data_IF_412129232706
#
_entry.id   IF_412129232706
#
_cell.length_a   1.000
_cell.length_b   1.000
_cell.length_c   1.000
_cell.angle_alpha   90.00
_cell.angle_beta   90.00
_cell.angle_gamma   90.00
#
_symmetry.space_group_name_H-M   'P 1'
#
loop_
_entity.id
_entity.type
_entity.pdbx_description
1 polymer ?
#
# COMPACT_ATOMS: atom_id res chain seq x y z
N UNK A 1 -18.20 -1.29 -18.97
CA UNK A 1 -17.55 0.19 -18.57
C UNK A 1 -16.12 0.37 -18.61
N UNK A 2 -15.25 -0.32 -18.60
CA UNK A 2 -13.86 -0.08 -17.93
C UNK A 2 -13.08 -0.68 -19.64
N UNK A 3 -13.45 -1.43 -19.91
CA UNK A 3 -12.84 -1.91 -20.86
C UNK A 3 -13.81 -0.59 -22.04
N UNK A 4 -14.37 -0.56 -22.16
CA UNK A 4 -14.81 0.50 -23.40
C UNK A 4 -14.32 1.87 -23.16
N UNK A 5 -13.50 2.20 -22.04
CA UNK A 5 -13.05 3.05 -21.59
C UNK A 5 -11.62 3.40 -21.98
N UNK A 6 -11.18 2.13 -21.87
CA UNK A 6 -9.85 2.06 -22.42
C UNK A 6 -9.57 1.71 -23.46
N UNK A 7 -10.83 1.04 -24.40
CA UNK A 7 -11.00 1.13 -26.26
C UNK A 7 -11.13 2.03 -26.62
N UNK A 8 -11.74 3.50 -25.63
CA UNK A 8 -11.73 4.52 -26.96
C UNK A 8 -10.34 5.64 -26.07
N UNK A 9 -9.89 5.39 -25.19
CA UNK A 9 -8.42 5.55 -24.86
C UNK A 9 -7.36 5.89 -25.73
N UNK A 10 -7.61 4.45 -26.74
CA UNK A 10 -6.64 3.98 -27.43
C UNK A 10 -7.20 4.42 -28.80
N UNK A 11 -8.14 5.02 -29.03
CA UNK A 11 -8.57 5.92 -30.09
C UNK A 11 -9.65 4.85 -31.34
N UNK A 12 -9.65 3.72 -30.29
CA UNK A 12 -10.80 2.46 -30.96
C UNK A 12 -9.81 1.44 -31.63
N UNK A 13 -8.36 1.07 -31.17
CA UNK A 13 -7.68 0.24 -31.39
C UNK A 13 -7.41 -0.47 -30.81
N UNK A 14 -7.56 -1.94 -31.34
CA UNK A 14 -7.07 -3.20 -30.65
C UNK A 14 -5.90 -2.70 -30.22
N UNK A 15 -5.62 -3.81 -29.15
CA UNK A 15 -4.79 -4.09 -28.15
C UNK A 15 -3.63 -4.59 -29.12
N UNK A 16 -2.70 -4.54 -29.02
CA UNK A 16 -1.36 -5.75 -29.74
C UNK A 16 -1.37 -6.37 -28.83
N UNK A 17 -1.25 -7.47 -29.39
CA UNK A 17 -0.67 -8.64 -28.62
C UNK A 17 0.27 -8.68 -28.42
N UNK A 18 1.49 -8.78 -27.09
CA UNK A 18 2.24 -9.13 -27.20
C UNK A 18 2.78 -10.33 -27.79
N UNK A 19 3.95 -10.39 -28.06
CA UNK A 19 4.55 -11.46 -28.78
C UNK A 19 4.81 -12.89 -28.09
N UNK A 20 4.64 -13.63 -28.37
CA UNK A 20 4.41 -15.30 -27.62
C UNK A 20 5.96 -15.50 -26.46
N UNK A 21 4.80 -16.18 -25.49
CA UNK A 21 5.39 -16.32 -24.22
C UNK A 21 4.52 -15.27 -23.07
N UNK A 22 2.89 -14.57 -23.33
CA UNK A 22 2.33 -13.93 -22.08
C UNK A 22 0.94 -14.57 -22.02
N UNK A 23 0.09 -14.71 -20.51
CA UNK A 23 -0.98 -15.69 -20.51
C UNK A 23 -1.49 -15.27 -21.54
N UNK A 24 -2.61 -16.50 -22.14
CA UNK A 24 -3.56 -16.68 -22.92
C UNK A 24 -4.76 -15.97 -22.43
N UNK A 25 -5.13 -14.54 -23.14
CA UNK A 25 -6.09 -13.43 -22.66
C UNK A 25 -7.16 -14.91 -22.61
N UNK A 26 -8.10 -14.45 -20.96
CA UNK A 26 -9.00 -15.37 -21.03
C UNK A 26 -10.09 -15.06 -22.01
N UNK A 27 -10.69 -16.04 -22.44
CA UNK A 27 -11.69 -16.05 -23.87
C UNK A 27 -12.80 -15.36 -23.83
N UNK A 28 -13.57 -14.89 -22.66
CA UNK A 28 -14.60 -13.88 -22.40
C UNK A 28 -13.83 -12.28 -22.39
N UNK A 29 -12.82 -11.92 -22.18
CA UNK A 29 -12.25 -10.72 -22.30
C UNK A 29 -11.86 -10.52 -23.93
N UNK A 30 -11.72 -11.76 -24.29
CA UNK A 30 -11.84 -11.81 -26.25
C UNK A 30 -12.80 -11.45 -26.55
N UNK A 31 -13.94 -11.89 -26.50
CA UNK A 31 -15.07 -12.11 -26.95
C UNK A 31 -15.63 -10.37 -26.75
N UNK A 32 -15.73 -9.92 -25.52
CA UNK A 32 -15.86 -8.57 -25.58
C UNK A 32 -15.05 -7.51 -26.35
N UNK A 33 -14.17 -8.01 -26.60
CA UNK A 33 -12.70 -7.53 -27.07
C UNK A 33 -13.58 -7.04 -29.00
N UNK A 34 -13.39 -8.26 -29.15
CA UNK A 34 -14.42 -8.53 -30.45
C UNK A 34 -15.73 -8.20 -30.64
N UNK A 35 -16.46 -8.24 -29.55
CA UNK A 35 -17.85 -6.86 -29.88
C UNK A 35 -17.79 -5.65 -29.70
N UNK A 36 -16.78 -5.04 -28.78
CA UNK A 36 -16.59 -3.57 -29.03
C UNK A 36 -16.04 -3.25 -30.18
N UNK A 37 -14.88 -3.96 -31.18
CA UNK A 37 -14.76 -3.90 -32.82
C UNK A 37 -15.51 -3.68 -33.17
N UNK A 38 -16.75 -4.65 -33.55
CA UNK A 38 -18.14 -4.71 -34.50
C UNK A 38 -18.88 -3.14 -33.94
N UNK A 39 -18.66 -3.01 -33.00
CA UNK A 39 -19.52 -1.75 -32.47
C UNK A 39 -18.50 -0.49 -32.77
N UNK A 40 -17.63 -0.40 -33.11
CA UNK A 40 -16.35 0.80 -33.34
C UNK A 40 -16.86 1.98 -33.80
N UNK A 41 -17.24 2.01 -34.93
CA UNK A 41 -17.66 2.95 -35.57
C UNK A 41 -18.86 3.59 -34.99
N UNK A 42 -20.28 2.92 -34.31
CA UNK A 42 -21.42 3.31 -33.70
C UNK A 42 -20.69 4.01 -32.30
N UNK A 43 -20.02 3.46 -31.90
CA UNK A 43 -19.21 3.82 -30.30
C UNK A 43 -18.63 5.53 -30.76
N UNK A 44 -18.07 5.42 -31.81
CA UNK A 44 -17.01 6.43 -31.89
C UNK A 44 -17.84 8.01 -32.26
N UNK A 45 -19.20 7.34 -33.35
CA UNK A 45 -20.35 8.25 -33.69
C UNK A 45 -21.27 9.00 -32.46
N UNK A 46 -21.01 7.73 -31.55
CA UNK A 46 -22.11 8.41 -30.50
C UNK A 46 -21.62 8.97 -29.77
N UNK A 47 -20.06 8.71 -29.43
CA UNK A 47 -19.06 9.59 -28.33
C UNK A 47 -19.18 10.67 -29.43
N UNK A 48 -18.87 11.03 -30.33
CA UNK A 48 -18.88 12.34 -30.88
C UNK A 48 -20.01 13.09 -30.74
N UNK A 49 -21.23 12.64 -31.33
CA UNK A 49 -21.99 13.35 -30.89
C UNK A 49 -22.94 13.38 -29.36
N UNK A 50 -22.42 12.90 -28.41
CA UNK A 50 -22.55 13.21 -26.96
C UNK A 50 -21.40 14.32 -26.56
N UNK A 51 -20.23 14.30 -27.23
CA UNK A 51 -19.13 15.52 -26.67
C UNK A 51 -19.72 16.74 -27.22
N UNK A 52 -20.31 16.85 -28.24
CA UNK A 52 -20.94 17.62 -29.47
C UNK A 52 -22.18 18.62 -28.60
N UNK A 53 -22.85 18.11 -28.45
CA UNK A 53 -24.44 17.72 -27.50
C UNK A 53 -23.78 18.47 -26.22
N UNK A 54 -23.01 18.49 -25.58
CA UNK A 54 -22.69 18.73 -24.01
C UNK A 54 -21.15 19.77 -23.96
N UNK A 55 -21.07 20.11 -24.96
CA UNK A 55 -19.47 21.09 -25.43
C UNK A 55 -18.65 20.56 -24.52
N UNK A 56 -18.00 19.03 -24.53
CA UNK A 56 -16.79 18.44 -24.34
C UNK A 56 -16.21 18.54 -25.32
N UNK A 57 -14.85 19.07 -24.45
CA UNK A 57 -13.50 18.91 -25.21
C UNK A 57 -12.92 17.25 -25.27
N UNK A 58 -13.19 16.49 -24.36
CA UNK A 58 -12.70 15.22 -23.95
C UNK A 58 -13.48 14.33 -23.53
N UNK A 59 -13.68 13.02 -23.87
CA UNK A 59 -14.64 11.92 -23.20
C UNK A 59 -14.17 11.96 -21.47
N UNK A 60 -12.93 12.56 -20.77
CA UNK A 60 -12.52 12.38 -19.03
C UNK A 60 -13.55 13.75 -18.80
N UNK A 61 -13.94 14.53 -19.45
CA UNK A 61 -14.65 15.92 -19.01
C UNK A 61 -16.16 15.45 -18.17
N UNK A 62 -16.37 14.17 -18.81
CA UNK A 62 -17.48 13.55 -17.94
C UNK A 62 -17.40 13.17 -16.78
N UNK A 63 -15.82 12.81 -16.08
CA UNK A 63 -15.85 12.35 -14.93
C UNK A 63 -15.84 13.69 -14.13
N UNK A 64 -16.34 13.37 -12.54
CA UNK A 64 -16.01 14.73 -11.56
C UNK A 64 -14.73 15.47 -11.65
N UNK A 65 -14.60 16.48 -11.24
CA UNK A 65 -13.49 16.89 -11.11
C UNK A 65 -12.64 16.14 -10.24
N UNK A 66 -13.28 15.71 -9.17
CA UNK A 66 -11.94 14.81 -8.12
C UNK A 66 -11.52 13.84 -8.79
N UNK A 67 -11.98 12.94 -9.63
CA UNK A 67 -11.85 11.79 -10.27
C UNK A 67 -10.58 12.20 -11.59
N UNK A 68 -10.76 13.49 -12.29
CA UNK A 68 -10.17 14.07 -13.35
C UNK A 68 -8.47 14.47 -12.26
N UNK A 69 -8.68 15.28 -11.31
CA UNK A 69 -7.60 15.28 -10.41
C UNK A 69 -6.51 13.84 -10.27
N UNK A 70 -7.04 12.79 -9.93
CA UNK A 70 -6.99 11.96 -9.64
C UNK A 70 -5.90 11.04 -10.74
N UNK A 71 -7.16 10.94 -11.55
CA UNK A 71 -6.28 10.28 -12.87
C UNK A 71 -4.62 11.21 -13.80
N UNK A 72 -5.46 12.40 -13.50
CA UNK A 72 -4.10 13.36 -13.77
C UNK A 72 -2.75 12.93 -12.46
N UNK A 73 -2.80 12.71 -11.42
CA UNK A 73 -2.18 12.30 -10.82
C UNK A 73 -1.25 10.71 -11.03
N UNK A 74 -2.18 10.07 -10.92
CA UNK A 74 -1.80 8.65 -11.54
C UNK A 74 -0.68 8.67 -12.50
N UNK A 75 -0.83 9.62 -13.60
CA UNK A 75 -0.08 9.19 -14.74
C UNK A 75 1.10 10.21 -14.41
N UNK A 76 1.29 10.80 -13.44
CA UNK A 76 2.97 11.58 -13.26
C UNK A 76 3.54 10.78 -11.72
N UNK A 77 2.38 9.97 -10.84
CA UNK A 77 3.62 8.80 -10.27
C UNK A 77 4.53 8.69 -10.23
N UNK A 78 5.94 8.89 -9.56
CA UNK A 78 6.83 8.22 -9.79
C UNK A 78 6.99 6.93 -8.88
N UNK A 79 7.87 6.06 -9.63
CA UNK A 79 7.78 4.50 -8.84
C UNK A 79 8.50 5.09 -7.47
N UNK A 80 8.33 3.86 -6.60
CA UNK A 80 8.94 3.58 -5.84
C UNK A 80 9.42 2.30 -5.66
N UNK A 81 10.79 2.20 -5.39
CA UNK A 81 11.23 0.76 -5.18
C UNK A 81 12.42 0.70 -4.14
N UNK A 82 12.02 -0.01 -3.12
CA UNK A 82 12.96 -0.34 -1.87
C UNK A 82 13.57 -1.90 -1.97
N UNK A 83 14.87 -1.61 -1.00
CA UNK A 83 16.42 -2.22 -1.82
C UNK A 83 15.97 -3.58 -0.44
N UNK A 84 16.45 -4.58 -1.02
CA UNK A 84 16.38 -5.78 -0.13
C UNK A 84 17.70 -5.91 0.65
N UNK A 85 17.48 -5.03 1.86
CA UNK A 85 19.17 -4.78 2.85
C UNK A 85 18.95 -6.25 3.48
N UNK A 86 18.67 -7.57 2.88
CA UNK A 86 19.39 -8.65 3.58
C UNK A 86 20.41 -9.35 2.35
N UNK A 87 20.42 -8.89 1.31
CA UNK A 87 21.47 -9.31 0.27
C UNK A 87 22.50 -8.31 -0.32
N UNK A 88 22.03 -6.86 -0.01
CA UNK A 88 22.91 -6.14 -0.18
C UNK A 88 22.34 -4.62 0.62
N UNK A 89 23.11 -3.70 0.07
CA UNK A 89 23.15 -2.22 0.85
C UNK A 89 22.37 -0.70 -0.11
N UNK A 90 21.50 0.35 0.44
CA UNK A 90 21.05 0.92 -0.34
C UNK A 90 22.41 1.31 -1.87
N UNK A 91 23.74 1.43 -1.06
CA UNK A 91 25.11 2.80 -1.92
C UNK A 91 25.43 1.22 -2.53
N UNK A 92 25.62 0.04 -2.68
CA UNK A 92 25.65 -0.84 -3.37
C UNK A 92 24.51 -0.73 -4.77
N UNK A 93 23.56 -0.69 -4.37
CA UNK A 93 22.08 -0.35 -5.46
C UNK A 93 22.68 0.71 -6.55
N UNK A 94 23.27 2.03 -5.65
CA UNK A 94 23.20 2.96 -5.91
C UNK A 94 24.51 3.19 -7.09
N UNK A 95 25.49 1.98 -6.51
CA UNK A 95 26.68 2.12 -7.70
C UNK A 95 26.22 1.33 -9.00
N UNK A 96 25.26 0.42 -8.29
CA UNK A 96 24.92 0.00 -9.53
C UNK A 96 23.75 0.72 -10.75
N UNK A 97 23.53 1.67 -10.34
CA UNK A 97 22.83 2.20 -11.08
C UNK A 97 23.54 3.11 -11.82
N UNK A 98 24.36 3.99 -11.10
CA UNK A 98 25.63 4.84 -11.60
C UNK A 98 26.49 4.21 -12.75
N UNK A 99 27.09 2.94 -12.68
CA UNK A 99 27.07 1.83 -13.72
C UNK A 99 26.55 2.17 -14.86
N UNK A 100 25.11 1.84 -14.86
CA UNK A 100 23.96 1.86 -15.59
C UNK A 100 23.79 3.48 -16.46
N UNK A 101 24.26 4.00 -16.22
CA UNK A 101 24.43 5.59 -16.41
C UNK A 101 23.12 6.26 -15.71
N UNK A 102 22.64 5.72 -14.41
CA UNK A 102 22.06 6.61 -14.29
C UNK A 102 22.52 7.47 -13.11
N UNK A 103 21.95 8.77 -12.68
CA UNK A 103 22.82 10.02 -12.16
C UNK A 103 21.42 10.39 -10.77
N UNK A 104 22.28 10.13 -9.81
CA UNK A 104 21.39 10.62 -8.34
C UNK A 104 20.76 12.20 -8.21
N UNK A 105 19.46 12.45 -8.32
CA UNK A 105 19.00 13.75 -8.21
C UNK A 105 18.26 13.83 -6.34
N UNK A 106 18.77 15.18 -6.33
CA UNK A 106 18.10 15.63 -4.85
C UNK A 106 16.67 15.67 -4.68
N UNK A 107 15.61 15.94 -5.53
CA UNK A 107 14.53 16.41 -5.86
C UNK A 107 13.24 15.39 -6.51
N UNK A 108 12.47 15.22 -6.32
CA UNK A 108 11.88 14.26 -7.11
C UNK A 108 11.52 14.88 -8.52
N UNK A 109 11.20 16.07 -8.53
CA UNK A 109 10.95 17.19 -9.63
C UNK A 109 11.56 17.10 -10.60
N UNK A 110 13.11 16.89 -10.76
CA UNK A 110 14.44 16.62 -11.14
C UNK A 110 14.22 14.78 -12.09
N UNK A 111 13.23 14.36 -11.54
CA UNK A 111 13.33 12.66 -12.25
C UNK A 111 13.08 13.03 -13.70
N UNK A 112 14.00 12.12 -14.16
CA UNK A 112 14.02 11.81 -15.83
C UNK A 112 14.28 10.30 -15.73
N UNK A 113 14.44 10.00 -17.16
CA UNK A 113 14.47 8.36 -17.72
C UNK A 113 15.83 8.13 -17.18
N UNK A 114 16.92 8.91 -16.69
CA UNK A 114 18.07 8.70 -16.69
C UNK A 114 18.62 8.94 -15.21
N UNK A 115 17.71 9.04 -14.16
CA UNK A 115 17.79 9.66 -12.87
C UNK A 115 17.18 8.73 -12.00
N UNK A 116 17.50 8.92 -11.03
CA UNK A 116 16.57 8.45 -9.31
C UNK A 116 17.36 9.40 -8.17
N UNK A 117 16.55 9.35 -7.23
CA UNK A 117 16.49 10.00 -5.86
C UNK A 117 16.33 8.81 -4.97
N UNK A 118 16.87 9.31 -3.24
CA UNK A 118 16.25 8.11 -2.21
C UNK A 118 15.41 9.04 -1.60
N UNK A 119 14.47 8.44 -1.18
CA UNK A 119 13.04 8.73 -0.26
C UNK A 119 13.48 9.46 1.22
N UNK A 120 13.61 10.45 1.19
CA UNK A 120 13.41 10.73 2.51
C UNK A 120 12.94 10.74 3.66
N UNK A 121 11.88 9.60 3.43
CA UNK A 121 10.72 9.40 5.10
C UNK A 121 10.94 7.71 4.46
N UNK A 122 11.93 7.16 3.91
CA UNK A 122 11.93 5.68 3.78
C UNK A 122 13.36 5.63 3.33
N UNK A 123 14.53 5.02 4.26
CA UNK A 123 16.10 5.31 4.41
C UNK A 123 16.51 4.30 3.19
N UNK A 124 15.52 3.01 2.86
CA UNK A 124 16.22 1.61 2.42
C UNK A 124 15.29 1.67 0.83
N UNK A 125 14.61 3.33 0.50
CA UNK A 125 13.39 2.94 -0.73
C UNK A 125 14.19 4.24 -1.91
N UNK A 126 14.14 4.01 -3.17
CA UNK A 126 14.60 4.81 -4.04
C UNK A 126 13.16 5.16 -4.83
N UNK A 127 13.47 6.37 -5.73
CA UNK A 127 12.39 6.76 -6.48
C UNK A 127 12.86 7.07 -7.97
N UNK A 128 11.93 6.85 -8.89
CA UNK A 128 12.14 6.58 -10.38
C UNK A 128 10.68 7.40 -10.60
N UNK A 129 11.22 8.07 -12.11
CA UNK A 129 10.22 8.14 -13.39
C UNK A 129 9.34 6.75 -13.87
N UNK A 130 8.32 7.09 -13.83
CA UNK A 130 7.42 6.52 -14.15
C UNK A 130 7.32 5.58 -15.49
N UNK A 131 8.08 6.48 -16.71
CA UNK A 131 8.53 5.86 -17.99
C UNK A 131 9.78 4.52 -17.69
N UNK A 132 10.07 4.34 -16.30
CA UNK A 132 11.03 3.34 -16.16
C UNK A 132 10.55 2.32 -15.53
N UNK A 133 8.81 2.19 -15.36
CA UNK A 133 8.38 1.21 -14.80
C UNK A 133 8.34 -0.47 -15.67
N UNK A 134 8.31 -0.48 -17.20
CA UNK A 134 8.61 -1.93 -17.78
C UNK A 134 10.63 -2.30 -17.49
N UNK A 135 10.99 -1.01 -18.25
CA UNK A 135 12.75 -1.21 -17.83
C UNK A 135 13.01 -1.84 -16.50
N UNK A 136 12.35 -0.85 -14.72
CA UNK A 136 12.66 -1.62 -14.19
C UNK A 136 12.17 -2.89 -13.68
N UNK A 137 10.69 -3.19 -13.66
CA UNK A 137 10.15 -4.60 -14.39
C UNK A 137 10.56 -5.95 -14.73
N UNK A 138 11.75 -5.28 -15.93
CA UNK A 138 12.14 -6.64 -16.36
C UNK A 138 13.76 -6.47 -15.95
N UNK A 139 14.27 -5.62 -15.45
CA UNK A 139 15.34 -5.60 -14.89
C UNK A 139 16.28 -7.20 -13.50
N UNK A 140 17.35 -7.20 -13.78
CA UNK A 140 17.90 -7.91 -13.30
C UNK A 140 17.48 -7.67 -11.80
N UNK A 141 17.82 -6.96 -11.10
CA UNK A 141 17.17 -6.24 -10.05
C UNK A 141 16.17 -6.37 -9.61
N UNK A 142 15.24 -6.36 -10.41
CA UNK A 142 13.48 -6.92 -9.77
C UNK A 142 13.53 -8.35 -10.11
N UNK A 143 14.13 -8.88 -10.98
CA UNK A 143 13.92 -10.35 -11.13
C UNK A 143 14.67 -11.22 -9.74
N UNK A 144 15.57 -10.76 -9.56
CA UNK A 144 16.49 -11.07 -8.58
C UNK A 144 16.21 -10.44 -6.94
N UNK A 145 14.92 -9.88 -7.16
CA UNK A 145 14.32 -9.00 -5.86
C UNK A 145 15.22 -8.17 -4.94
N UNK A 146 16.26 -7.87 -5.53
CA UNK A 146 17.30 -6.84 -4.67
C UNK A 146 16.77 -5.63 -4.89
N UNK A 147 15.92 -5.53 -5.75
CA UNK A 147 15.03 -3.56 -5.92
C UNK A 147 13.53 -4.31 -6.20
N UNK A 148 13.06 -3.95 -5.61
CA UNK A 148 11.43 -4.20 -5.14
C UNK A 148 10.08 -2.79 -5.64
N UNK A 149 9.80 -3.00 -6.64
CA UNK A 149 8.78 -1.83 -6.99
C UNK A 149 7.63 -2.14 -5.87
N UNK A 150 6.80 -1.10 -4.93
CA UNK A 150 6.31 -1.10 -3.88
C UNK A 150 5.66 0.17 -3.91
N UNK A 151 4.34 0.74 -3.60
CA UNK A 151 3.51 1.83 -3.41
C UNK A 151 4.37 2.82 -2.05
N UNK A 152 4.26 4.03 -2.11
CA UNK A 152 5.62 4.58 -1.46
C UNK A 152 4.39 4.54 0.08
N UNK A 153 3.19 4.96 0.15
CA UNK A 153 2.12 4.67 1.41
C UNK A 153 2.53 3.56 2.08
N UNK A 154 3.06 2.23 1.40
CA UNK A 154 3.23 0.98 2.10
C UNK A 154 5.33 0.98 2.61
N UNK A 155 5.98 1.81 1.79
CA UNK A 155 7.14 1.66 1.96
C UNK A 155 6.83 2.88 3.03
N UNK A 156 6.82 3.71 3.43
CA UNK A 156 6.61 4.59 4.49
C UNK A 156 5.93 3.86 5.96
N UNK A 157 4.75 2.65 5.33
CA UNK A 157 4.21 2.10 7.04
C UNK A 157 5.18 1.29 7.33
N UNK A 158 6.17 0.67 6.04
CA UNK A 158 7.22 -0.71 7.03
C UNK A 158 8.44 0.47 7.47
N UNK A 159 8.98 1.75 7.11
CA UNK A 159 9.90 2.66 7.58
C UNK A 159 9.32 3.41 9.06
N UNK A 160 8.10 3.60 9.52
CA UNK A 160 7.49 3.32 11.02
C UNK A 160 7.80 2.38 11.34
N UNK A 161 7.82 0.83 11.24
CA UNK A 161 8.56 -0.03 12.10
C UNK A 161 10.09 0.15 12.43
N UNK A 162 10.50 0.35 11.28
CA UNK A 162 11.94 0.25 11.76
C UNK A 162 12.57 0.86 13.35
N UNK A 163 12.23 2.33 13.76
CA UNK A 163 12.72 2.35 14.76
C UNK A 163 11.88 2.09 16.17
N UNK A 164 10.88 1.30 15.69
CA UNK A 164 9.88 0.48 16.56
C UNK A 164 10.24 -0.68 17.04
N UNK A 165 10.76 -1.33 16.34
CA UNK A 165 11.87 -2.83 16.16
C UNK A 165 12.94 -3.43 17.53
N UNK A 166 11.80 -3.88 18.10
CA UNK A 166 13.03 -4.34 19.68
C UNK A 166 14.11 -5.38 19.14
N UNK A 167 14.95 -5.95 19.89
CA UNK A 167 16.50 -6.32 19.52
C UNK A 167 15.54 -7.84 20.20
N UNK A 168 15.48 -8.72 18.76
CA UNK A 168 15.06 -10.35 19.20
C UNK A 168 13.40 -10.44 19.38
N UNK A 169 12.99 -9.22 19.50
CA UNK A 169 11.33 -9.05 19.59
C UNK A 169 10.06 -9.47 18.21
N UNK A 170 9.89 -9.96 18.27
CA UNK A 170 8.79 -10.42 17.04
C UNK A 170 7.24 -9.46 16.84
N UNK A 171 7.42 -9.35 15.22
CA UNK A 171 6.21 -8.44 14.98
C UNK A 171 5.10 -8.99 14.47
N UNK A 172 4.33 -9.16 14.42
CA UNK A 172 2.49 -9.79 13.75
C UNK A 172 1.83 -8.78 13.11
N UNK A 173 1.75 -9.30 11.58
CA UNK A 173 1.21 -8.28 10.82
C UNK A 173 -0.50 -9.15 10.99
N UNK A 174 -1.11 -7.30 10.86
CA UNK A 174 -2.68 -8.12 10.88
C UNK A 174 -3.63 -7.22 9.78
N UNK A 175 -4.56 -7.96 8.91
CA UNK A 175 -5.33 -7.69 7.92
C UNK A 175 -5.12 -7.89 6.83
N UNK A 176 -4.85 -7.24 6.28
CA UNK A 176 -4.95 -7.45 4.37
C UNK A 176 -3.93 -6.90 4.01
N UNK A 177 -3.02 -7.49 3.24
CA UNK A 177 -1.45 -7.01 2.68
C UNK A 177 -0.94 -8.13 1.61
N UNK A 178 0.08 -7.74 1.15
CA UNK A 178 0.57 -8.18 -0.42
C UNK A 178 1.65 -9.00 0.16
N UNK A 179 1.86 -10.19 -0.32
CA UNK A 179 3.26 -10.54 0.03
C UNK A 179 4.96 -10.49 -0.45
N UNK A 180 4.31 -9.20 -1.04
CA UNK A 180 5.60 -8.20 -1.03
C UNK A 180 5.75 -7.32 -0.14
N UNK A 181 4.53 -6.92 0.64
CA UNK A 181 4.50 -6.10 2.10
C UNK A 181 5.05 -6.54 3.26
N UNK A 182 4.82 -7.94 3.43
CA UNK A 182 5.24 -8.66 4.26
C UNK A 182 6.75 -9.29 4.35
N UNK A 183 7.02 -9.49 3.06
CA UNK A 183 8.25 -9.94 2.82
C UNK A 183 9.24 -8.02 3.44
N UNK A 184 8.94 -6.90 2.69
CA UNK A 184 9.47 -6.00 3.38
C UNK A 184 9.08 -5.84 4.54
N UNK A 185 8.49 -5.99 5.63
CA UNK A 185 8.59 -6.06 7.05
C UNK A 185 9.20 -7.30 7.37
N UNK A 186 9.50 -8.26 6.91
CA UNK A 186 10.52 -9.52 7.28
C UNK A 186 12.00 -8.75 7.42
N UNK A 187 11.89 -8.63 6.14
CA UNK A 187 13.28 -7.79 5.85
C UNK A 187 13.89 -6.74 7.16
N UNK A 188 13.14 -6.05 7.78
CA UNK A 188 12.72 -4.83 8.44
C UNK A 188 13.51 -5.42 9.80
N UNK A 189 12.63 -6.45 10.16
CA UNK A 189 12.59 -7.40 11.33
C UNK A 189 13.93 -7.78 11.48
N UNK A 190 14.27 -8.85 9.98
CA UNK A 190 15.32 -9.15 10.49
C UNK A 190 16.47 -8.65 10.97
N UNK A 191 16.76 -7.43 10.46
CA UNK A 191 17.74 -6.46 11.31
C UNK A 191 17.74 -6.22 12.65
N UNK A 192 16.74 -6.84 13.21
CA UNK A 192 16.76 -6.53 14.39
C UNK A 192 16.61 -8.50 15.48
N UNK A 193 16.91 -9.35 14.42
CA UNK A 193 16.96 -10.45 15.07
C UNK A 193 15.66 -11.17 15.43
N UNK A 194 14.89 -10.55 14.83
CA UNK A 194 13.01 -10.55 15.14
C UNK A 194 11.97 -11.79 14.20
N UNK A 195 10.97 -11.94 14.70
CA UNK A 195 10.62 -12.99 13.91
C UNK A 195 9.29 -11.99 13.18
N UNK A 196 8.34 -12.30 12.05
CA UNK A 196 6.94 -11.94 12.22
C UNK A 196 6.11 -12.77 11.46
N UNK A 197 5.18 -12.38 12.52
CA UNK A 197 3.97 -13.87 12.84
C UNK A 197 3.03 -12.90 11.61
N UNK A 198 2.13 -14.09 10.96
CA UNK A 198 1.04 -14.25 10.43
C UNK A 198 0.03 -14.66 10.13
N UNK A 199 -0.98 -14.46 10.55
CA UNK A 199 -2.42 -15.48 10.41
C UNK A 199 -3.04 -16.04 9.59
N UNK A 200 -2.85 -17.04 9.15
CA UNK A 200 -2.85 -17.81 7.93
C UNK A 200 -4.76 -17.96 7.54
N UNK A 201 -5.15 -18.12 8.52
CA UNK A 201 -6.73 -18.68 8.29
C UNK A 201 -7.54 -16.83 7.96
N UNK A 202 -6.48 -15.85 7.92
CA UNK A 202 -7.37 -14.27 7.72
C UNK A 202 -6.81 -14.14 6.03
N UNK A 203 -6.24 -15.16 4.98
CA UNK A 203 -5.74 -15.18 3.73
C UNK A 203 -6.27 -16.47 3.38
N UNK A 204 -7.02 -15.89 1.93
CA UNK A 204 -7.09 -17.17 0.84
C UNK A 204 -5.52 -18.44 0.73
N UNK A 205 -6.13 -19.84 0.54
CA UNK A 205 -4.76 -20.46 -0.40
C UNK A 205 -4.02 -19.79 -1.08
N UNK A 206 -4.60 -19.49 -1.99
CA UNK A 206 -3.90 -18.62 -3.26
C UNK A 206 -2.59 -17.60 -2.31
N UNK A 207 -3.14 -16.50 -1.70
CA UNK A 207 -2.43 -15.60 -0.77
C UNK A 207 -1.12 -16.30 -0.09
N UNK A 208 -1.66 -17.02 0.14
CA UNK A 208 -1.19 -18.12 1.40
C UNK A 208 0.59 -18.54 1.06
N UNK A 209 -0.12 -19.66 -0.64
CA UNK A 209 0.84 -19.82 -1.49
C UNK A 209 1.93 -18.52 -2.46
N UNK A 210 0.69 -17.50 -2.42
CA UNK A 210 2.19 -16.75 -3.15
C UNK A 210 3.04 -15.88 -1.96
N UNK A 211 2.91 -15.94 -0.27
CA UNK A 211 3.40 -15.61 0.52
C UNK A 211 4.52 -16.11 0.37
N UNK A 212 4.29 -17.54 0.54
CA UNK A 212 5.34 -18.54 0.44
C UNK A 212 6.20 -18.57 -0.75
N UNK A 213 5.87 -18.84 -1.80
CA UNK A 213 6.78 -18.83 -2.96
C UNK A 213 7.45 -17.58 -2.98
N UNK A 214 6.59 -16.04 -2.60
CA UNK A 214 7.93 -15.02 -2.55
C UNK A 214 9.00 -15.06 -1.49
N UNK A 215 8.35 -15.57 -0.50
CA UNK A 215 9.31 -15.68 0.89
C UNK A 215 10.69 -16.67 0.65
N UNK A 216 10.15 -17.79 -0.27
CA UNK A 216 11.26 -18.36 -0.41
C UNK A 216 12.41 -18.12 -1.69
N UNK A 217 11.20 -17.34 -2.75
CA UNK A 217 12.34 -16.75 -3.76
C UNK A 217 13.56 -15.53 -3.01
N UNK A 218 12.88 -15.13 -2.37
CA UNK A 218 13.89 -13.62 -1.33
C UNK A 218 14.74 -14.57 -0.20
N UNK A 219 14.55 -15.84 -0.31
CA UNK A 219 15.22 -16.16 0.99
C UNK A 219 15.04 -15.60 1.98
N UNK A 220 13.78 -15.45 2.93
CA UNK A 220 13.74 -14.96 3.95
C UNK A 220 12.62 -15.88 4.62
N UNK A 221 13.19 -16.29 6.17
CA UNK A 221 12.93 -17.34 6.71
C UNK A 221 12.73 -16.85 8.07
N UNK A 222 12.44 -15.67 8.28
CA UNK A 222 12.00 -15.44 9.51
C UNK A 222 10.51 -15.01 9.59
N UNK A 223 9.86 -15.50 8.72
CA UNK A 223 8.47 -15.83 8.71
C UNK A 223 7.85 -16.59 8.75
N UNK A 224 6.68 -16.65 10.41
CA UNK A 224 6.14 -17.98 10.69
C UNK A 224 4.85 -17.72 10.53
N UNK A 225 3.60 -18.13 9.70
CA UNK A 225 2.49 -18.65 9.41
C UNK A 225 1.71 -19.08 10.73
N UNK A 226 0.57 -18.51 11.09
CA UNK A 226 0.44 -19.35 12.82
C UNK A 226 -1.33 -19.72 11.59
N UNK A 227 -1.60 -20.72 12.30
CA UNK A 227 -3.24 -21.56 11.75
C UNK A 227 -4.14 -20.43 12.01
N UNK A 228 -4.05 -20.05 13.01
CA UNK A 228 -5.86 -18.92 13.85
C UNK A 228 -6.02 -18.05 12.68
N UNK A 229 -6.88 -17.44 12.97
CA UNK A 229 -7.54 -16.01 12.27
C UNK A 229 -6.74 -14.80 13.80
N UNK A 230 -6.46 -13.80 13.37
CA UNK A 230 -5.82 -12.85 14.40
C UNK A 230 -7.35 -13.07 15.17
N UNK A 231 -8.25 -12.47 15.09
CA UNK A 231 -9.12 -12.01 15.69
C UNK A 231 -9.53 -13.43 17.02
N UNK A 232 -9.14 -14.58 16.68
CA UNK A 232 -9.07 -15.57 17.19
C UNK A 232 -7.93 -16.10 18.30
N UNK A 233 -6.67 -15.54 17.30
CA UNK A 233 -5.42 -15.67 18.29
C UNK A 233 -5.45 -15.78 19.73
N UNK A 234 -5.18 -16.41 20.63
CA UNK A 234 -5.51 -16.28 22.51
C UNK A 234 -3.99 -15.37 22.65
N UNK A 235 -3.79 -14.31 23.33
CA UNK A 235 -2.78 -13.69 23.90
C UNK A 235 -2.09 -14.56 24.84
N UNK A 236 -2.86 -15.40 25.75
CA UNK A 236 -1.72 -16.48 26.10
C UNK A 236 -0.96 -17.54 25.13
N UNK A 237 -0.86 -17.48 23.97
CA UNK A 237 -0.45 -18.21 23.13
C UNK A 237 1.27 -18.45 23.21
N UNK A 238 2.00 -19.50 23.53
CA UNK A 238 3.19 -19.07 23.31
C UNK A 238 3.95 -18.74 22.21
N UNK A 239 3.28 -19.20 21.51
CA UNK A 239 3.76 -18.02 19.56
C UNK A 239 4.22 -16.61 19.76
N UNK A 240 3.37 -16.41 20.62
CA UNK A 240 3.25 -14.87 21.08
C UNK A 240 3.87 -13.86 21.78
N UNK A 241 4.50 -15.25 22.57
CA UNK A 241 5.14 -15.23 24.14
C UNK A 241 6.59 -13.46 23.78
N UNK A 242 7.06 -13.83 22.68
CA UNK A 242 8.22 -12.59 22.20
C UNK A 242 6.96 -11.34 20.86
N UNK A 243 5.96 -11.36 21.34
CA UNK A 243 5.69 -10.11 20.57
C UNK A 243 5.71 -9.01 21.40
N UNK A 244 6.42 -8.19 20.50
CA UNK A 244 6.35 -6.45 20.81
C UNK A 244 5.81 -5.37 20.28
N UNK A 245 5.41 -5.95 18.61
CA UNK A 245 5.18 -4.84 17.96
C UNK A 245 3.56 -5.19 17.04
N UNK A 246 2.92 -4.83 16.83
CA UNK A 246 1.96 -5.51 15.84
C UNK A 246 1.31 -3.96 14.90
N UNK A 247 1.42 -4.61 13.70
CA UNK A 247 0.94 -3.54 12.51
C UNK A 247 -0.07 -4.39 11.72
N UNK A 248 -1.07 -3.52 12.09
CA UNK A 248 -2.66 -3.54 11.65
C UNK A 248 -2.59 -2.72 10.16
N UNK A 249 -2.95 -3.84 9.07
CA UNK A 249 -3.36 -2.80 7.67
C UNK A 249 -4.34 -3.17 7.30
N UNK A 250 -5.42 -2.89 7.82
CA UNK A 250 -7.11 -3.38 7.34
C UNK A 250 -7.41 -3.14 6.15
N UNK A 251 -8.43 -3.80 5.35
CA UNK A 251 -9.36 -3.20 4.26
C UNK A 251 -9.39 -1.97 4.69
N UNK A 252 -9.49 -0.94 3.57
CA UNK A 252 -10.06 0.12 3.84
C UNK A 252 -10.57 1.20 2.39
N UNK A 253 -11.17 2.09 2.64
CA UNK A 253 -11.88 2.59 1.27
C UNK A 253 -10.67 2.99 0.05
N UNK A 254 -9.25 3.09 0.40
CA UNK A 254 -8.73 3.53 -0.24
C UNK A 254 -9.06 4.54 -1.24
N UNK A 255 -9.50 5.82 -0.32
CA UNK A 255 -9.94 6.78 -1.12
C UNK A 255 -8.47 7.68 -1.30
N UNK A 256 -7.48 7.69 -0.31
CA UNK A 256 -5.97 8.47 -0.45
C UNK A 256 -5.30 7.87 -1.68
N UNK A 257 -6.18 7.01 -2.20
CA UNK A 257 -5.07 6.43 -3.58
C UNK A 257 -5.74 7.64 -4.90
N UNK A 258 -4.33 7.56 -5.56
CA UNK A 258 -4.82 8.29 -6.79
C UNK A 258 -5.16 7.23 -8.14
N UNK A 259 -4.39 6.24 -7.96
CA UNK A 259 -4.80 4.74 -8.82
C UNK A 259 -5.20 4.07 -7.45
N UNK A 260 -6.45 3.93 -7.65
CA UNK A 260 -6.80 2.73 -6.35
C UNK A 260 -7.29 1.22 -7.11
N UNK A 261 -7.02 0.92 -8.22
CA UNK A 261 -7.00 -0.31 -9.20
C UNK A 261 -5.74 -0.60 -9.27
N UNK A 262 -4.73 -0.17 -9.45
CA UNK A 262 -3.38 -0.86 -9.44
C UNK A 262 -2.55 -1.12 -8.03
N UNK A 263 -2.64 -0.55 -7.04
CA UNK A 263 -3.10 -0.51 -5.47
C UNK A 263 -4.06 -1.73 -4.70
N UNK A 264 -5.71 -1.83 -5.17
CA UNK A 264 -6.28 -3.12 -4.50
C UNK A 264 -5.31 -4.12 -5.21
N UNK A 265 -5.18 -4.71 -6.79
CA UNK A 265 -4.65 -5.29 -7.11
C UNK A 265 -3.50 -6.02 -6.82
N UNK A 266 -2.36 -5.42 -6.32
CA UNK A 266 -1.06 -5.29 -5.70
C UNK A 266 -1.60 -5.70 -4.10
N UNK A 267 -2.04 -5.00 -3.72
CA UNK A 267 -2.34 -4.99 -2.00
C UNK A 267 -3.28 -5.64 -1.60
N UNK A 268 -3.79 -6.54 -2.07
CA UNK A 268 -5.22 -7.49 -1.99
C UNK A 268 -6.65 -6.61 -1.18
N UNK A 269 -6.61 -5.67 -1.96
CA UNK A 269 -7.79 -4.24 -1.61
C UNK A 269 -9.27 -4.48 -1.84
N UNK A 270 -10.13 -4.06 -1.16
CA UNK A 270 -11.31 -4.49 -1.01
C UNK A 270 -11.96 -4.11 -2.36
N UNK A 271 -12.30 -4.49 -3.39
CA UNK A 271 -12.56 -4.71 -5.09
C UNK A 271 -14.21 -4.02 -4.67
N UNK A 272 -14.62 -4.51 -3.37
CA UNK A 272 -16.03 -3.62 -3.27
C UNK A 272 -16.69 -2.07 -3.13
N UNK A 273 -15.36 -1.46 -2.99
CA UNK A 273 -15.29 -0.12 -2.90
C UNK A 273 -15.13 0.57 -4.23
N UNK A 274 -14.78 -0.02 -5.28
CA UNK A 274 -14.45 0.19 -6.55
C UNK A 274 -16.00 0.87 -7.03
N UNK A 275 -16.87 0.39 -7.07
CA UNK A 275 -18.04 1.29 -7.74
C UNK A 275 -18.09 2.52 -7.20
N UNK A 276 -18.01 2.50 -5.89
CA UNK A 276 -17.87 4.17 -5.09
C UNK A 276 -17.19 4.96 -5.51
N UNK A 277 -15.74 4.35 -5.73
CA UNK A 277 -14.46 4.81 -6.01
C UNK A 277 -14.53 5.78 -7.49
N UNK A 278 -15.65 4.99 -8.40
CA UNK A 278 -15.92 5.28 -9.47
C UNK A 278 -16.32 6.78 -9.93
N UNK A 279 -17.45 6.95 -8.51
CA UNK A 279 -18.59 8.00 -8.53
C UNK A 279 -17.70 9.06 -7.47
N UNK A 280 -16.33 9.09 -7.38
CA UNK A 280 -15.58 9.97 -6.38
C UNK A 280 -15.92 10.22 -5.19
N UNK A 281 -16.59 9.33 -4.67
CA UNK A 281 -16.74 8.88 -3.06
C UNK A 281 -17.35 7.83 -2.56
N UNK A 282 -17.40 7.26 -1.60
CA UNK A 282 -17.65 6.26 -0.96
C UNK A 282 -18.75 6.33 0.16
N UNK A 283 -19.75 5.37 -0.44
CA UNK A 283 -21.06 5.24 0.91
C UNK A 283 -21.24 5.24 2.29
N UNK A 284 -21.45 5.77 3.11
CA UNK A 284 -21.56 5.97 4.31
C UNK A 284 -21.87 4.57 5.19
N UNK A 285 -22.52 3.44 4.01
CA UNK A 285 -22.57 2.12 4.61
C UNK A 285 -21.23 1.61 4.55
N UNK A 286 -20.47 1.73 3.58
CA UNK A 286 -19.52 1.10 3.38
C UNK A 286 -18.36 1.50 3.99
N UNK A 287 -18.90 2.66 4.62
CA UNK A 287 -17.77 3.53 5.37
C UNK A 287 -17.72 2.92 6.97
N UNK A 288 -19.28 2.59 7.42
CA UNK A 288 -19.43 1.73 8.34
C UNK A 288 -18.89 0.59 8.43
N UNK A 289 -19.25 -0.41 7.33
CA UNK A 289 -18.58 -2.05 7.30
C UNK A 289 -17.42 -2.06 7.18
N UNK A 290 -16.48 -1.14 7.14
CA UNK A 290 -15.11 -0.99 6.98
C UNK A 290 -14.56 -0.82 8.51
N UNK A 291 -15.15 0.45 9.18
CA UNK A 291 -14.80 1.00 10.38
C UNK A 291 -15.54 0.01 11.47
N UNK A 292 -16.15 -0.66 11.27
CA UNK A 292 -16.32 -2.18 12.29
C UNK A 292 -15.56 -3.30 12.22
N UNK A 293 -15.07 -3.60 11.26
CA UNK A 293 -13.57 -4.59 10.67
C UNK A 293 -12.37 -4.08 11.36
N UNK A 294 -12.26 -2.86 11.30
CA UNK A 294 -10.93 -1.94 11.21
C UNK A 294 -11.06 -1.96 13.29
N UNK A 295 -11.99 -1.82 13.51
CA UNK A 295 -12.11 -1.40 15.33
C UNK A 295 -12.26 -2.61 16.29
N UNK A 296 -12.54 -3.61 15.29
CA UNK A 296 -12.53 -5.09 15.56
C UNK A 296 -11.09 -5.73 15.41
N UNK A 297 -10.27 -4.99 14.44
CA UNK A 297 -8.97 -5.63 14.75
C UNK A 297 -7.64 -5.07 15.71
N UNK A 298 -8.21 -3.50 15.52
CA UNK A 298 -7.40 -2.51 16.38
C UNK A 298 -7.76 -2.95 17.66
N UNK A 299 -8.62 -3.22 18.23
CA UNK A 299 -9.51 -3.49 19.76
C UNK A 299 -8.28 -4.87 20.03
N UNK A 300 -8.41 -5.77 18.75
CA UNK A 300 -7.90 -7.29 19.37
C UNK A 300 -6.27 -6.44 19.40
N UNK A 301 -5.80 -6.23 18.54
CA UNK A 301 -4.42 -6.01 18.75
C UNK A 301 -4.30 -5.14 20.23
N UNK A 302 -4.70 -4.20 20.63
CA UNK A 302 -4.56 -4.20 22.44
C UNK A 302 -4.87 -4.74 23.33
N UNK A 303 -5.37 -6.11 23.23
CA UNK A 303 -5.15 -7.13 24.17
C UNK A 303 -4.19 -7.64 24.55
N UNK A 304 -3.01 -7.75 23.71
CA UNK A 304 -1.92 -8.60 24.19
C UNK A 304 -1.19 -7.77 24.82
N UNK A 305 -0.26 -8.42 25.93
CA UNK A 305 0.23 -8.07 27.26
C UNK A 305 1.59 -7.81 27.25
N UNK A 306 1.91 -8.50 26.46
CA UNK A 306 3.58 -8.50 26.08
C UNK A 306 3.79 -7.02 25.05
N UNK A 307 2.59 -6.74 23.91
CA UNK A 307 2.81 -5.91 23.31
C UNK A 307 3.16 -5.05 23.54
N UNK A 308 3.97 -4.06 23.09
CA UNK A 308 4.57 -2.21 23.80
C UNK A 308 3.76 -1.47 22.69
N UNK A 309 3.85 -1.57 21.27
CA UNK A 309 3.72 -0.86 19.90
C UNK A 309 2.65 -1.31 19.22
N UNK A 310 1.75 -0.73 19.05
CA UNK A 310 0.73 -1.30 17.83
C UNK A 310 0.67 -0.28 16.87
N UNK A 311 0.77 -0.26 15.77
CA UNK A 311 0.63 0.73 14.47
C UNK A 311 -0.29 0.21 13.83
N UNK A 312 -1.11 1.37 13.67
CA UNK A 312 -2.54 1.39 12.41
C UNK A 312 -2.16 1.65 11.25
N UNK A 313 -2.03 1.32 10.03
CA UNK A 313 -2.30 2.47 8.71
C UNK A 313 -3.45 1.84 7.65
N UNK A 314 -3.51 3.13 7.43
CA UNK A 314 -4.95 2.95 6.20
C UNK A 314 -4.75 3.88 5.33
N UNK A 315 -5.23 3.52 3.64
CA UNK A 315 -4.92 4.29 2.91
C UNK A 315 -6.31 5.13 2.47
N UNK A 316 -6.80 5.97 3.39
CA UNK A 316 -8.33 6.99 3.66
C UNK A 316 -7.85 8.31 3.96
N UNK A 317 -9.04 8.66 3.39
CA UNK A 317 -8.78 10.28 3.73
C UNK A 317 -10.41 10.08 4.71
N UNK A 318 -10.57 9.19 5.02
CA UNK A 318 -11.81 9.37 5.89
C UNK A 318 -11.52 9.33 7.43
N UNK A 319 -12.08 10.53 8.15
CA UNK A 319 -11.64 10.27 9.79
C UNK A 319 -12.42 9.63 10.45
N UNK A 320 -13.60 9.02 9.93
CA UNK A 320 -14.18 8.15 10.56
C UNK A 320 -13.12 6.61 10.54
N UNK A 321 -12.30 6.28 9.75
CA UNK A 321 -11.67 5.02 9.25
C UNK A 321 -10.32 5.21 10.35
N UNK A 322 -9.92 6.68 10.33
CA UNK A 322 -8.83 7.31 10.74
C UNK A 322 -8.83 7.49 12.34
N UNK A 323 -8.11 8.91 12.44
CA UNK A 323 -8.72 9.30 14.17
C UNK A 323 -9.53 9.22 14.97
N UNK A 324 -10.82 9.40 14.28
CA UNK A 324 -11.90 9.00 15.12
C UNK A 324 -12.29 7.58 15.57
N UNK A 325 -11.42 6.38 14.72
CA UNK A 325 -11.83 5.19 14.81
C UNK A 325 -10.86 5.07 15.99
N UNK A 326 -9.38 5.72 16.03
CA UNK A 326 -8.37 5.44 16.92
C UNK A 326 -8.56 5.48 18.18
N UNK A 327 -9.30 6.90 18.37
CA UNK A 327 -9.82 7.57 19.59
C UNK A 327 -10.58 6.73 20.40
N UNK A 328 -11.73 6.01 19.20
CA UNK A 328 -13.03 5.46 19.89
C UNK A 328 -12.45 3.78 20.17
N UNK A 329 -11.67 3.39 19.54
CA UNK A 329 -11.07 1.69 20.13
C UNK A 329 -9.99 2.26 21.30
N UNK A 330 -9.41 3.32 21.58
CA UNK A 330 -8.62 3.72 23.28
C UNK A 330 -9.35 3.65 24.08
N UNK A 331 -10.84 4.50 23.28
CA UNK A 331 -11.77 5.22 24.86
C UNK A 331 -12.48 3.82 25.77
N UNK A 332 -12.67 3.03 24.32
CA UNK A 332 -13.67 1.63 24.80
C UNK A 332 -12.68 0.46 25.18
N UNK A 333 -11.08 0.65 25.15
CA UNK A 333 -10.00 -0.63 25.33
C UNK A 333 -10.30 -0.68 26.71
N UNK A 334 -10.78 -1.97 27.74
CA UNK A 334 -10.61 -2.63 28.89
C UNK A 334 -8.92 -2.84 29.17
N UNK A 335 -8.04 -1.41 29.93
CA UNK A 335 -6.79 -2.09 30.25
C UNK A 335 -6.92 -3.05 31.43
N UNK A 336 -6.18 -4.06 31.34
CA UNK A 336 -5.86 -4.74 32.20
C UNK A 336 -5.08 -4.32 33.47
N UNK A 337 -5.54 -4.32 35.01
CA UNK A 337 -5.39 -3.41 36.11
C UNK A 337 -3.84 -3.41 36.09
N UNK A 338 -3.06 -4.45 35.63
CA UNK A 338 -1.40 -4.50 35.79
C UNK A 338 -0.48 -3.72 35.01
N UNK A 339 -1.00 -3.33 33.70
CA UNK A 339 -0.69 -3.02 32.35
C UNK A 339 -1.00 -1.25 32.24
N UNK A 340 0.08 -0.94 31.84
CA UNK A 340 -0.49 0.56 31.63
C UNK A 340 -1.43 0.77 30.15
N UNK A 341 -1.76 1.50 29.96
CA UNK A 341 -3.19 1.58 28.82
C UNK A 341 -2.15 2.09 27.71
N UNK A 342 -2.71 1.60 26.39
CA UNK A 342 -2.21 2.19 25.44
C UNK A 342 -2.45 3.79 25.13
N UNK A 343 -1.85 4.90 24.59
CA UNK A 343 -1.76 5.78 24.51
C UNK A 343 -1.58 6.64 22.86
N UNK A 344 -1.94 7.46 21.84
CA UNK A 344 -1.64 8.02 20.91
C UNK A 344 -0.06 8.55 21.23
N UNK A 345 0.82 8.32 20.22
CA UNK A 345 2.48 8.51 20.99
C UNK A 345 2.77 8.99 19.35
N UNK A 346 2.68 10.43 19.77
CA UNK A 346 2.74 11.35 18.02
C UNK A 346 4.52 11.43 18.29
N UNK A 347 5.15 12.47 16.95
CA UNK A 347 5.05 11.96 15.72
C UNK A 347 5.97 10.73 15.34
N UNK A 348 6.13 10.36 14.33
CA UNK A 348 6.90 9.21 13.71
C UNK A 348 7.93 9.61 12.85
N UNK A 349 8.11 10.64 12.52
CA UNK A 349 8.84 11.13 11.64
C UNK A 349 9.23 12.46 12.36
N UNK A 350 10.51 12.50 12.49
CA UNK A 350 11.46 13.97 12.72
C UNK A 350 10.80 15.21 11.75
N UNK A 351 10.15 16.64 12.43
CA UNK A 351 9.45 17.23 11.95
C UNK A 351 9.67 18.03 10.38
N UNK A 352 10.53 17.88 9.95
CA UNK A 352 11.24 18.09 8.84
C UNK A 352 9.96 17.74 7.74
N UNK A 353 9.02 17.28 8.17
CA UNK A 353 8.03 16.47 7.02
C UNK A 353 7.75 17.44 6.50
N UNK A 354 7.86 18.45 4.99
CA UNK A 354 6.80 18.65 4.16
C UNK A 354 5.21 19.22 4.27
N UNK A 355 4.37 18.85 5.60
CA UNK A 355 3.30 19.39 5.75
C UNK A 355 3.30 20.02 6.99
N UNK A 356 2.90 21.81 6.20
CA UNK A 356 3.00 22.81 6.70
C UNK A 356 1.80 22.78 7.39
N UNK A 357 1.24 22.32 7.93
CA UNK A 357 0.54 22.27 8.84
C UNK A 357 0.77 21.94 10.24
N UNK A 358 1.34 22.54 10.80
CA UNK A 358 1.86 23.23 13.00
C UNK A 358 0.52 22.10 13.72
N UNK A 359 -0.20 21.29 13.22
CA UNK A 359 -1.37 20.86 14.26
C UNK A 359 -0.46 19.75 15.19
N UNK A 360 -0.61 19.62 16.50
CA UNK A 360 -0.16 18.86 17.38
C UNK A 360 -1.17 17.87 16.98
N UNK A 361 -0.54 17.35 16.15
CA UNK A 361 -1.12 15.96 15.57
C UNK A 361 -0.20 14.86 15.91
N UNK A 362 -0.55 13.86 17.15
CA UNK A 362 -0.37 12.66 16.83
C UNK A 362 -0.27 11.78 16.15
N UNK A 363 -0.63 12.28 15.15
CA UNK A 363 -0.99 10.94 13.90
C UNK A 363 -0.45 11.61 12.51
N UNK A 364 0.42 10.44 12.12
CA UNK A 364 0.63 10.85 10.77
C UNK A 364 0.09 11.11 9.58
N UNK A 365 0.17 12.06 9.05
CA UNK A 365 -0.84 11.89 7.22
C UNK A 365 -0.12 12.22 6.16
N UNK A 366 0.33 11.09 5.23
CA UNK A 366 0.84 11.55 4.09
C UNK A 366 -0.63 11.91 2.90
N UNK A 367 -0.37 13.71 2.70
CA UNK A 367 -1.51 13.60 1.63
C UNK A 367 -1.36 13.01 0.29
N UNK A 368 -2.37 12.93 -0.52
CA UNK A 368 -2.06 11.95 -2.13
C UNK A 368 -1.71 13.75 -2.88
N UNK A 369 -1.07 13.40 -3.88
CA UNK A 369 -0.13 14.14 -4.39
C UNK A 369 -0.05 13.91 -5.75
N UNK A 370 0.88 14.81 -6.67
CA UNK A 370 1.29 14.02 -8.04
C UNK A 370 2.51 13.28 -7.56
N UNK A 371 2.84 13.41 -6.12
CA UNK A 371 4.33 12.59 -6.40
C UNK A 371 3.99 11.11 -5.36
N UNK A 372 3.06 11.15 -4.61
CA UNK A 372 2.67 9.95 -3.84
C UNK A 372 0.90 9.44 -3.54
N UNK A 373 0.91 8.60 -3.73
CA UNK A 373 -0.27 8.48 -2.48
C UNK A 373 -0.42 8.47 -1.53
N UNK A 374 -1.50 8.38 -0.56
CA UNK A 374 -1.97 9.29 0.22
C UNK A 374 -2.26 7.76 1.82
N UNK A 375 -1.86 8.24 2.98
CA UNK A 375 -1.64 7.66 4.05
C UNK A 375 -1.98 8.00 4.90
N UNK A 376 -2.91 7.30 6.16
CA UNK A 376 -2.71 7.98 7.75
C UNK A 376 -2.33 6.75 8.40
N UNK A 377 -1.27 6.94 9.32
CA UNK A 377 -0.73 6.18 10.29
C UNK A 377 -0.72 6.58 11.82
N UNK A 378 -1.23 5.80 12.57
CA UNK A 378 -1.00 5.99 14.08
C UNK A 378 -0.55 4.66 14.61
N UNK A 379 0.61 5.13 15.58
CA UNK A 379 1.30 4.85 16.56
C UNK A 379 0.71 4.58 18.05
N UNK A 380 0.45 3.66 18.50
CA UNK A 380 -0.35 3.59 20.08
C UNK A 380 0.91 2.79 20.63
N UNK A 381 1.28 3.18 21.52
CA UNK A 381 2.39 2.79 22.70
C UNK A 381 2.18 2.75 24.82
N UNK A 382 2.61 1.77 24.75
CA UNK A 382 2.20 1.47 26.45
C UNK A 382 3.01 2.48 27.28
N UNK A 383 2.86 3.79 27.74
CA UNK A 383 4.22 4.48 28.52
C UNK A 383 4.76 3.23 29.31
N UNK A 384 5.62 3.73 29.33
CA UNK A 384 7.18 3.86 30.51
C UNK A 384 6.44 4.75 31.51
N UNK A 385 6.29 4.18 32.56
CA UNK A 385 5.97 5.17 33.54
C UNK A 385 7.61 5.64 34.19
N UNK A 386 7.79 6.78 33.97
CA UNK A 386 8.98 7.36 34.27
C UNK A 386 9.10 7.58 35.82
N UNK A 387 10.43 6.72 36.33
CA UNK A 387 10.52 6.41 37.17
C UNK A 387 11.21 7.35 38.71
#
# INVERSE_FOLDING_TARGET
MVMLFDFQQRKFRLRQCPAEGEQEAVPEVRDLEKSLQRWKTKLAASLACFRIKHNLRSASCVLSDSIRVKEHRAKSLPLYAWVNTLHTSLDEVCELLHGANMSEVKQVVDLTDSTFSKDPLCPDTLIFSQNLCVPLQSSSLTSTHVLNIQDRSVCVAVSVLQPLLFEKGDVLVAGSFSALTLAHIAVAAAARSGQVLVCGADHTSLQNEEMKALLSKMDIKNVKVLPEAFCSLNESNATVERLKVIIVLPQCSSSALNDPVATMYSEHGDWNVLPDLSHGSVSKSKIFSLTTQQSRLLAHSLTFPKVQTVVYCTRSVFPEENEQLVRRVLEQAHTHPKLLPFRENGPIFPDDATSGDKTDSKFFRLQPSEFTNGCFIARLSRQVRDR
#
